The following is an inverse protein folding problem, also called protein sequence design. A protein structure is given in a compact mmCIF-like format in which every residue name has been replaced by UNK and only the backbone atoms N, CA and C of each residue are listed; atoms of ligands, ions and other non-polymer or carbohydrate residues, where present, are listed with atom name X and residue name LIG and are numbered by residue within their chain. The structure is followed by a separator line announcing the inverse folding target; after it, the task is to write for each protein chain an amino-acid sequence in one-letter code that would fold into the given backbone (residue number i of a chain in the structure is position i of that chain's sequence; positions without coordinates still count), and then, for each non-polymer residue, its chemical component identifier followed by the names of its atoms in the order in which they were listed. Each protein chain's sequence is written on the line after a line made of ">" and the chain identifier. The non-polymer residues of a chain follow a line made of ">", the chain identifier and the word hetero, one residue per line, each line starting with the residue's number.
data_IF_457351309394
#
_entry.id   IF_457351309394
#
_cell.length_a   1.000
_cell.length_b   1.000
_cell.length_c   1.000
_cell.angle_alpha   90.00
_cell.angle_beta   90.00
_cell.angle_gamma   90.00
#
_symmetry.space_group_name_H-M   'P 1'
#
loop_
_entity.id
_entity.type
_entity.pdbx_description
1 polymer ?
#
# COMPACT_ATOMS: atom_id res chain seq x y z
N UNK A 1 9.24 8.31 2.98
CA UNK A 1 10.08 9.82 3.45
C UNK A 1 10.34 10.72 2.05
N UNK A 2 11.38 10.01 1.58
CA UNK A 2 12.31 10.66 0.37
C UNK A 2 11.07 12.23 -0.13
N UNK A 3 9.88 11.48 -0.84
CA UNK A 3 9.20 12.49 -1.52
C UNK A 3 8.27 13.57 -0.78
N UNK A 4 8.21 13.00 0.69
CA UNK A 4 7.29 13.71 1.88
C UNK A 4 8.56 14.91 2.04
N UNK A 5 9.75 15.05 2.04
CA UNK A 5 11.29 15.94 1.62
C UNK A 5 11.51 16.35 0.68
N UNK A 6 11.42 16.24 0.18
CA UNK A 6 11.04 16.77 -1.16
C UNK A 6 10.05 17.46 -1.71
N UNK A 7 8.76 17.46 -1.30
CA UNK A 7 7.48 18.55 -1.28
C UNK A 7 7.44 19.36 -0.43
N UNK A 8 8.06 18.98 1.06
CA UNK A 8 8.59 20.30 1.77
C UNK A 8 9.22 20.92 1.61
N UNK A 9 10.55 20.39 1.01
CA UNK A 9 11.48 21.69 0.11
C UNK A 9 10.95 22.34 -0.85
N UNK A 10 10.03 21.96 -1.31
CA UNK A 10 8.71 22.85 -2.31
C UNK A 10 7.96 23.77 -1.31
N UNK A 11 7.99 24.15 -0.49
CA UNK A 11 6.80 24.87 0.38
C UNK A 11 5.71 24.13 0.95
N UNK A 12 5.51 23.13 0.77
CA UNK A 12 4.23 21.62 1.72
C UNK A 12 4.52 21.85 2.54
N UNK A 13 3.57 22.00 3.54
CA UNK A 13 3.34 21.34 4.69
C UNK A 13 3.09 20.18 4.78
N UNK A 14 3.31 19.25 5.62
CA UNK A 14 3.65 17.34 5.13
C UNK A 14 2.94 17.31 6.96
N UNK A 15 1.84 16.42 6.85
CA UNK A 15 1.44 15.41 7.58
C UNK A 15 1.94 14.30 7.45
N UNK A 16 3.06 13.54 7.64
CA UNK A 16 3.80 12.19 7.70
C UNK A 16 3.11 11.22 8.71
N UNK A 17 2.62 10.39 8.23
CA UNK A 17 1.61 9.15 8.85
C UNK A 17 1.98 8.05 8.88
N UNK A 18 2.16 7.31 10.22
CA UNK A 18 2.56 5.93 9.69
C UNK A 18 1.65 5.31 10.63
N UNK A 19 1.55 3.94 10.56
CA UNK A 19 0.80 2.96 11.70
C UNK A 19 1.88 3.31 12.59
N UNK A 20 0.83 3.23 14.01
CA UNK A 20 1.74 3.41 15.40
C UNK A 20 2.83 2.21 15.65
N UNK A 21 2.87 1.12 14.72
CA UNK A 21 3.67 0.46 15.44
C UNK A 21 5.15 0.65 14.34
N UNK A 22 5.24 1.31 13.42
CA UNK A 22 6.02 2.03 12.68
C UNK A 22 6.50 3.10 13.37
N UNK A 23 5.91 4.14 13.45
CA UNK A 23 5.87 4.79 14.55
C UNK A 23 6.94 4.71 15.98
N UNK A 24 6.20 3.56 16.19
CA UNK A 24 7.51 2.96 17.94
C UNK A 24 8.58 2.89 17.27
N UNK A 25 8.97 2.22 15.97
CA UNK A 25 10.31 1.39 15.73
C UNK A 25 10.83 2.84 15.27
N UNK A 26 10.32 3.68 14.55
CA UNK A 26 10.81 4.95 14.11
C UNK A 26 11.71 5.89 15.13
N UNK A 27 10.84 5.85 16.05
CA UNK A 27 11.60 6.24 17.66
C UNK A 27 12.54 5.73 18.36
N UNK A 28 12.41 4.18 18.78
CA UNK A 28 13.23 2.82 18.95
C UNK A 28 14.50 3.25 18.24
N UNK A 29 14.55 3.30 17.26
CA UNK A 29 15.89 3.39 16.27
C UNK A 29 16.31 4.63 16.12
N UNK A 30 15.86 5.94 16.06
CA UNK A 30 16.58 7.41 16.36
C UNK A 30 16.46 8.30 17.14
N UNK A 31 15.27 8.21 18.03
CA UNK A 31 14.86 8.53 19.37
C UNK A 31 13.77 9.55 18.99
N UNK A 32 13.35 10.04 20.22
CA UNK A 32 11.76 10.97 20.01
C UNK A 32 11.92 12.35 19.50
N UNK A 33 12.91 12.84 19.22
CA UNK A 33 13.52 13.96 18.13
C UNK A 33 13.07 13.36 16.95
N UNK A 34 13.15 12.23 16.26
CA UNK A 34 12.89 12.18 15.03
C UNK A 34 11.33 12.27 14.46
N UNK A 35 10.10 12.40 15.38
CA UNK A 35 8.90 12.46 15.39
C UNK A 35 8.33 13.41 15.87
N UNK A 36 9.23 14.38 16.85
CA UNK A 36 8.77 16.07 16.74
C UNK A 36 8.45 16.77 15.49
N UNK A 37 9.80 16.36 14.38
CA UNK A 37 9.43 17.43 13.44
C UNK A 37 9.33 19.00 13.17
N UNK A 38 9.58 19.37 12.05
CA UNK A 38 9.33 20.71 12.04
C UNK A 38 7.94 21.33 12.03
N UNK A 39 7.83 22.54 12.33
CA UNK A 39 6.93 23.41 12.08
C UNK A 39 5.70 23.02 11.36
N UNK A 40 6.45 22.57 10.04
CA UNK A 40 5.51 22.75 8.75
C UNK A 40 6.11 21.10 8.13
N UNK A 41 6.62 20.39 9.01
CA UNK A 41 6.57 18.54 8.47
C UNK A 41 6.47 17.92 10.22
N UNK A 42 5.28 17.12 10.05
CA UNK A 42 5.16 16.51 11.78
C UNK A 42 5.07 15.35 11.41
N UNK A 43 4.75 14.31 12.41
CA UNK A 43 4.25 12.71 12.42
C UNK A 43 3.31 12.58 12.71
N UNK A 44 2.46 11.65 12.61
CA UNK A 44 0.99 11.53 13.34
C UNK A 44 1.19 10.01 12.63
N UNK A 45 0.49 9.08 13.77
CA UNK A 45 0.14 7.96 14.13
C UNK A 45 -1.05 7.70 13.37
N UNK A 46 -1.06 6.18 13.24
CA UNK A 46 -3.12 5.51 13.05
C UNK A 46 -2.96 3.90 13.51
N UNK A 47 -3.74 3.72 14.23
CA UNK A 47 -3.74 2.18 14.38
C UNK A 47 -3.98 1.62 12.83
N UNK A 48 -2.83 0.18 12.78
CA UNK A 48 -2.85 -0.84 11.55
C UNK A 48 -3.59 -2.05 11.74
N UNK A 49 -4.34 -1.78 12.78
CA UNK A 49 -5.61 -3.04 13.09
C UNK A 49 -5.15 -4.41 13.66
N UNK A 50 -3.76 -4.66 13.98
CA UNK A 50 -2.93 -5.51 14.33
C UNK A 50 -2.90 -5.35 15.67
N UNK A 51 -2.79 -6.84 15.95
CA UNK A 51 -2.55 -6.59 17.66
C UNK A 51 -1.13 -6.28 17.94
N UNK A 52 -1.03 -5.27 19.38
CA UNK A 52 0.05 -5.05 19.55
C UNK A 52 1.22 -5.72 19.74
N UNK A 53 2.42 -5.52 19.02
CA UNK A 53 3.81 -6.28 19.04
C UNK A 53 4.99 -5.22 19.12
N UNK A 54 5.39 -5.55 20.01
CA UNK A 54 7.32 -5.25 20.34
C UNK A 54 8.56 -5.70 19.64
N UNK A 55 7.87 -6.19 18.78
CA UNK A 55 9.58 -7.42 18.16
C UNK A 55 10.19 -6.31 17.07
N UNK A 56 10.86 -6.15 16.99
CA UNK A 56 11.66 -5.23 16.21
C UNK A 56 12.02 -6.60 14.82
N UNK A 57 10.56 -6.34 14.56
CA UNK A 57 10.64 -7.48 13.29
C UNK A 57 9.52 -6.92 11.94
N UNK A 58 9.17 -6.69 10.94
CA UNK A 58 8.77 -6.68 10.28
C UNK A 58 7.52 -7.21 10.41
N UNK A 59 6.19 -7.10 9.97
CA UNK A 59 4.61 -7.34 10.35
C UNK A 59 4.71 -8.42 9.56
N UNK A 60 3.48 -9.39 9.64
CA UNK A 60 2.96 -10.13 8.47
C UNK A 60 2.36 -9.79 7.37
N UNK A 61 3.01 -9.75 6.38
CA UNK A 61 2.42 -8.88 5.23
C UNK A 61 1.21 -8.92 4.49
N UNK A 62 0.58 -10.33 4.46
CA UNK A 62 -0.51 -10.78 4.60
C UNK A 62 -1.78 -10.17 5.89
N UNK A 63 -1.31 -9.96 6.86
CA UNK A 63 -2.00 -9.82 8.00
C UNK A 63 -2.66 -8.43 7.93
N UNK A 64 -1.32 -7.38 7.50
CA UNK A 64 -1.33 -6.11 7.03
C UNK A 64 -2.38 -5.79 6.49
N UNK A 65 -2.19 -5.91 5.46
CA UNK A 65 -2.55 -5.69 4.02
C UNK A 65 -4.41 -6.19 4.11
N UNK A 66 -4.75 -7.51 4.97
CA UNK A 66 -5.86 -7.08 5.14
C UNK A 66 -6.80 -6.69 6.20
N UNK A 67 -5.47 -6.46 7.03
CA UNK A 67 -6.39 -5.53 8.48
C UNK A 67 -6.18 -3.94 7.86
N UNK A 68 -5.37 -3.52 7.26
CA UNK A 68 -5.35 -1.99 6.68
C UNK A 68 -6.56 -2.00 5.82
N UNK A 69 -6.78 -2.75 5.37
CA UNK A 69 -8.30 -2.68 3.89
C UNK A 69 -9.54 -2.13 4.95
N UNK A 70 -9.47 -2.91 5.93
CA UNK A 70 -10.79 -3.27 6.51
C UNK A 70 -10.84 -2.40 7.62
N UNK A 71 -9.56 -1.59 8.25
CA UNK A 71 -9.87 -1.14 9.52
C UNK A 71 -8.61 0.79 9.47
N UNK A 72 -8.07 0.21 8.33
CA UNK A 72 -7.36 2.34 8.88
C UNK A 72 -8.03 3.67 8.28
N UNK A 73 -9.60 2.98 7.11
CA UNK A 73 -10.37 4.16 6.49
C UNK A 73 -11.17 4.96 8.21
N UNK A 74 -11.19 4.59 9.21
CA UNK A 74 -12.20 5.45 10.05
C UNK A 74 -11.04 5.99 10.96
N UNK A 75 -9.59 5.89 11.45
CA UNK A 75 -9.32 6.38 11.91
C UNK A 75 -8.47 7.43 11.21
N UNK A 76 -8.18 7.09 10.00
CA UNK A 76 -7.71 7.65 9.05
C UNK A 76 -8.26 8.89 8.97
N UNK A 77 -9.88 9.07 9.03
CA UNK A 77 -10.98 9.64 8.62
C UNK A 77 -10.59 10.85 9.79
N UNK A 78 -10.58 10.43 11.12
CA UNK A 78 -10.63 11.02 12.57
C UNK A 78 -9.46 12.29 12.28
N UNK A 79 -8.16 11.48 12.09
CA UNK A 79 -7.01 12.36 11.98
C UNK A 79 -6.89 13.55 10.97
N UNK A 80 -7.88 13.29 9.67
CA UNK A 80 -7.72 14.05 8.74
C UNK A 80 -9.33 15.35 9.54
N UNK A 81 -9.98 15.27 9.96
CA UNK A 81 -11.06 15.87 10.45
C UNK A 81 -10.33 16.68 11.77
N UNK A 82 -9.48 15.91 12.83
CA UNK A 82 -8.61 17.00 13.19
C UNK A 82 -7.60 17.95 13.25
N UNK A 83 -6.94 17.09 11.57
CA UNK A 83 -6.26 18.42 10.83
C UNK A 83 -6.81 19.33 10.50
N UNK A 84 -8.12 19.23 10.22
CA UNK A 84 -8.86 20.13 9.21
C UNK A 84 -9.58 21.31 9.96
N UNK A 85 -9.78 20.86 11.17
CA UNK A 85 -10.42 22.06 12.34
C UNK A 85 -9.38 22.48 13.24
N UNK A 86 -8.53 22.10 12.88
CA UNK A 86 -7.16 22.81 13.81
C UNK A 86 -6.55 23.96 13.52
N UNK A 87 -6.72 25.37 14.28
CA UNK A 87 -6.19 26.32 14.07
C UNK A 87 -4.32 26.65 14.00
N UNK A 88 -3.56 25.19 14.52
CA UNK A 88 -2.15 25.79 14.40
C UNK A 88 -1.95 24.78 12.77
N UNK A 89 -2.27 24.34 11.98
CA UNK A 89 -2.13 23.83 10.91
C UNK A 89 -2.99 23.93 10.13
N UNK A 90 -2.44 24.53 8.34
CA UNK A 90 -3.29 24.56 7.34
C UNK A 90 -4.37 23.36 6.73
N UNK A 91 -5.44 23.54 6.41
CA UNK A 91 -6.11 22.40 6.32
C UNK A 91 -6.00 21.31 5.29
N UNK A 92 -6.19 20.09 5.14
CA UNK A 92 -5.62 19.33 4.00
C UNK A 92 -6.04 19.93 2.65
N UNK A 93 -5.35 19.42 1.92
CA UNK A 93 -5.32 20.01 -0.36
C UNK A 93 -4.88 18.86 -0.73
N UNK A 94 -4.36 17.91 -0.20
CA UNK A 94 -4.03 16.43 -1.47
C UNK A 94 -3.73 15.46 -0.11
N UNK A 95 -3.75 14.30 -0.65
CA UNK A 95 -3.54 12.83 -0.07
C UNK A 95 -2.32 12.69 -0.96
N UNK A 96 -1.16 12.06 -0.34
CA UNK A 96 -0.19 11.04 -1.56
C UNK A 96 -0.42 9.94 -0.73
N UNK A 97 -0.98 8.75 -0.86
CA UNK A 97 -0.79 7.79 -0.17
C UNK A 97 0.17 6.27 -0.98
N UNK A 98 0.61 5.11 -0.50
CA UNK A 98 1.17 3.87 -1.41
C UNK A 98 0.10 3.48 -1.96
N UNK A 99 0.33 2.85 -2.99
CA UNK A 99 -0.81 2.55 -4.18
C UNK A 99 -1.58 0.98 -3.30
N UNK A 100 -0.59 0.65 -2.15
CA UNK A 100 -1.69 -0.54 -1.57
C UNK A 100 -2.53 -0.24 -0.52
N UNK A 101 -2.90 0.92 -0.47
CA UNK A 101 -3.62 1.77 0.68
C UNK A 101 -4.67 2.39 -0.02
N UNK A 102 -5.29 1.60 -0.24
CA UNK A 102 -6.73 2.20 -0.87
C UNK A 102 -7.54 3.19 0.04
N UNK A 103 -7.75 2.80 1.05
CA UNK A 103 -8.22 3.87 2.14
C UNK A 103 -7.96 4.75 2.15
N UNK A 104 -6.81 5.65 1.73
CA UNK A 104 -6.50 7.03 1.44
C UNK A 104 -6.81 7.55 0.32
N UNK A 105 -7.38 7.13 -0.92
CA UNK A 105 -8.23 6.88 -1.80
C UNK A 105 -9.64 7.60 -1.99
N UNK A 106 -9.92 6.62 -1.02
CA UNK A 106 -11.42 6.59 -0.47
C UNK A 106 -11.75 7.77 0.21
N UNK A 107 -10.69 8.48 1.37
CA UNK A 107 -10.27 9.36 2.45
C UNK A 107 -10.50 10.67 1.43
N UNK A 108 -9.98 10.47 0.38
CA UNK A 108 -9.51 11.58 -0.05
C UNK A 108 -10.76 12.19 -1.00
N UNK A 109 -11.53 10.91 -1.36
CA UNK A 109 -12.70 11.08 -2.36
C UNK A 109 -13.81 11.88 -0.84
N UNK A 110 -13.80 11.30 0.09
CA UNK A 110 -14.96 11.72 1.17
C UNK A 110 -14.76 13.29 1.12
N UNK A 111 -14.09 13.74 1.36
CA UNK A 111 -12.97 15.00 2.11
C UNK A 111 -13.25 16.07 0.77
N UNK A 112 -12.97 16.08 -0.48
CA UNK A 112 -12.94 16.76 -1.54
C UNK A 112 -11.66 16.89 -2.24
N UNK A 113 -10.56 16.80 -1.75
CA UNK A 113 -9.30 16.70 -2.38
C UNK A 113 -8.68 15.89 -3.40
N UNK A 114 -7.50 16.64 -3.85
CA UNK A 114 -6.77 16.02 -5.01
C UNK A 114 -6.27 14.39 -4.31
N UNK A 115 -6.36 12.99 -5.14
CA UNK A 115 -5.77 11.97 -4.38
C UNK A 115 -3.87 11.78 -5.28
N UNK A 116 -2.91 11.09 -4.82
CA UNK A 116 -2.29 11.14 -5.67
C UNK A 116 -1.36 9.47 -4.87
N UNK A 117 -1.46 8.61 -5.80
CA UNK A 117 -1.10 7.37 -5.75
C UNK A 117 0.68 7.31 -5.93
N UNK A 118 1.40 6.82 -4.93
CA UNK A 118 2.92 6.74 -4.60
C UNK A 118 2.96 4.98 -4.91
N UNK A 119 3.37 4.62 -6.20
CA UNK A 119 3.53 3.13 -6.40
C UNK A 119 5.37 3.27 -6.32
N UNK A 120 5.52 2.10 -4.49
CA UNK A 120 6.99 2.62 -4.29
C UNK A 120 8.02 0.87 -5.10
N UNK A 121 7.34 0.52 -5.98
CA UNK A 121 8.14 -0.96 -6.47
C UNK A 121 8.24 -0.45 -8.08
N UNK A 122 8.62 -1.46 -8.96
CA UNK A 122 9.09 -1.22 -10.64
C UNK A 122 8.07 -0.61 -11.01
N UNK A 123 8.15 0.15 -12.44
CA UNK A 123 7.11 0.16 -13.18
C UNK A 123 6.44 -1.20 -13.72
N UNK A 124 7.42 -2.23 -13.79
CA UNK A 124 7.47 -3.23 -14.72
C UNK A 124 6.37 -4.15 -13.85
N UNK A 125 6.69 -4.08 -12.25
CA UNK A 125 5.71 -5.18 -11.37
C UNK A 125 4.43 -4.18 -11.31
N UNK A 126 4.20 -2.84 -11.27
CA UNK A 126 3.16 -2.25 -11.68
C UNK A 126 2.25 -2.47 -12.61
N UNK A 127 2.92 -2.78 -13.52
CA UNK A 127 2.18 -3.55 -14.88
C UNK A 127 1.81 -4.88 -14.80
N UNK A 128 2.44 -5.35 -14.15
CA UNK A 128 2.28 -7.20 -13.46
C UNK A 128 0.81 -7.55 -12.48
N UNK A 129 1.05 -6.25 -11.64
CA UNK A 129 0.06 -6.18 -10.55
C UNK A 129 -1.27 -5.89 -11.31
N UNK A 130 -1.46 -5.31 -12.46
CA UNK A 130 -2.59 -5.02 -12.96
C UNK A 130 -3.09 -5.96 -14.32
N UNK A 131 -2.26 -6.97 -13.99
CA UNK A 131 -2.82 -7.88 -14.93
C UNK A 131 -3.40 -9.70 -13.59
N UNK A 132 -3.63 -8.90 -12.84
CA UNK A 132 -4.22 -10.50 -11.81
C UNK A 132 -5.65 -10.52 -12.56
N UNK A 133 -6.30 -9.43 -12.67
CA UNK A 133 -7.72 -9.47 -12.89
C UNK A 133 -7.95 -10.41 -13.96
N UNK A 134 -7.13 -10.23 -15.15
CA UNK A 134 -7.28 -10.38 -16.34
C UNK A 134 -7.05 -11.97 -16.29
N UNK A 135 -5.44 -12.41 -15.87
CA UNK A 135 -4.71 -13.73 -15.59
C UNK A 135 -6.21 -14.73 -14.91
N UNK A 136 -7.06 -13.99 -13.85
CA UNK A 136 -7.94 -14.76 -13.16
C UNK A 136 -9.36 -14.78 -14.46
N UNK A 137 -9.66 -13.89 -14.93
CA UNK A 137 -10.33 -13.98 -16.03
C UNK A 137 -10.50 -14.91 -16.68
N UNK A 138 -9.09 -15.29 -17.33
CA UNK A 138 -8.58 -16.22 -18.35
C UNK A 138 -8.86 -17.75 -17.80
N UNK A 139 -8.82 -17.98 -16.62
CA UNK A 139 -8.80 -19.50 -15.42
C UNK A 139 -7.23 -19.27 -15.65
N UNK A 140 -6.70 -18.91 -15.68
CA UNK A 140 -5.16 -18.81 -15.12
C UNK A 140 -4.91 -19.26 -13.84
N UNK A 141 -5.51 -18.16 -13.25
CA UNK A 141 -5.34 -18.55 -11.59
C UNK A 141 -6.61 -18.54 -10.89
N UNK A 142 -6.89 -18.72 -9.91
CA UNK A 142 -5.75 -20.14 -8.74
C UNK A 142 -5.31 -21.06 -9.92
N UNK A 143 -4.22 -21.30 -9.65
CA UNK A 143 -3.76 -22.63 -9.73
C UNK A 143 -4.36 -24.03 -9.19
N UNK A 144 -4.84 -24.89 -10.02
CA UNK A 144 -5.52 -25.95 -9.98
C UNK A 144 -5.21 -26.88 -8.93
N UNK A 145 -3.72 -26.69 -8.71
CA UNK A 145 -2.78 -27.82 -8.14
C UNK A 145 -1.69 -27.40 -7.77
N UNK A 146 -0.87 -27.53 -6.75
CA UNK A 146 0.77 -27.82 -6.42
C UNK A 146 2.03 -27.68 -7.40
N UNK A 147 1.13 -28.68 -8.16
CA UNK A 147 2.05 -29.46 -9.74
C UNK A 147 2.48 -28.04 -10.55
N UNK A 148 1.55 -27.15 -10.28
CA UNK A 148 2.00 -25.50 -10.97
C UNK A 148 3.15 -25.26 -10.79
N UNK A 149 4.24 -25.72 -9.76
CA UNK A 149 5.44 -25.00 -9.58
C UNK A 149 6.47 -26.46 -10.50
N UNK A 150 6.38 -27.59 -10.85
CA UNK A 150 6.92 -28.41 -11.76
C UNK A 150 6.29 -28.41 -13.24
N UNK A 151 5.05 -28.24 -13.80
CA UNK A 151 4.54 -28.41 -14.72
C UNK A 151 4.83 -27.75 -15.66
N UNK A 152 5.72 -26.67 -15.47
CA UNK A 152 5.83 -26.15 -16.78
C UNK A 152 5.15 -24.95 -16.56
N UNK A 153 3.79 -24.49 -16.07
CA UNK A 153 3.10 -23.60 -16.12
C UNK A 153 3.37 -22.11 -16.10
N UNK A 154 4.44 -21.99 -15.27
CA UNK A 154 4.99 -20.95 -14.81
C UNK A 154 6.16 -20.34 -15.82
N UNK A 155 6.50 -21.33 -16.70
CA UNK A 155 7.37 -20.95 -17.65
C UNK A 155 6.46 -20.56 -19.19
N UNK A 156 5.24 -20.62 -19.17
CA UNK A 156 4.24 -20.31 -20.02
C UNK A 156 4.55 -18.70 -20.50
N UNK A 157 4.51 -18.53 -21.84
CA UNK A 157 4.79 -16.69 -21.93
C UNK A 157 3.30 -16.38 -21.77
N UNK A 158 3.42 -14.80 -21.80
CA UNK A 158 2.54 -13.50 -21.61
C UNK A 158 2.73 -12.80 -22.71
N UNK A 159 1.77 -12.72 -23.74
CA UNK A 159 2.20 -12.28 -25.45
C UNK A 159 1.23 -11.02 -25.08
N UNK A 160 0.13 -11.23 -24.33
CA UNK A 160 -1.56 -9.94 -24.30
C UNK A 160 -0.75 -8.66 -23.59
N UNK A 161 0.02 -8.74 -22.91
CA UNK A 161 0.57 -7.05 -22.19
C UNK A 161 1.20 -6.05 -23.09
N UNK A 162 0.74 -4.81 -23.65
CA UNK A 162 1.23 -4.29 -24.32
C UNK A 162 2.71 -3.54 -23.46
N UNK A 163 3.82 -3.43 -24.15
CA UNK A 163 5.24 -3.12 -23.74
C UNK A 163 5.55 -3.83 -22.56
N UNK A 164 5.57 -5.14 -22.38
CA UNK A 164 6.11 -6.22 -21.50
C UNK A 164 6.91 -7.43 -22.47
N UNK A 165 7.24 -7.15 -22.92
CA UNK A 165 7.72 -8.61 -24.23
C UNK A 165 8.80 -9.36 -23.21
N UNK A 166 8.46 -10.82 -23.81
CA UNK A 166 9.01 -11.72 -23.64
C UNK A 166 8.98 -12.43 -21.72
N UNK A 167 7.70 -11.86 -21.22
CA UNK A 167 7.20 -12.31 -19.85
C UNK A 167 6.69 -13.59 -20.01
N UNK A 168 6.77 -14.29 -18.78
CA UNK A 168 6.22 -15.69 -18.70
C UNK A 168 5.40 -15.39 -17.54
N UNK A 169 4.72 -16.36 -16.56
CA UNK A 169 3.46 -16.22 -15.69
C UNK A 169 4.72 -16.32 -14.57
N UNK A 170 5.87 -16.86 -14.26
CA UNK A 170 6.42 -16.75 -12.95
C UNK A 170 7.17 -15.38 -13.02
N UNK A 171 7.22 -14.46 -13.73
CA UNK A 171 7.89 -13.31 -13.99
C UNK A 171 6.66 -12.20 -13.49
N UNK A 172 5.56 -12.81 -13.35
CA UNK A 172 4.36 -11.71 -12.51
C UNK A 172 4.41 -11.77 -11.00
N UNK A 173 4.46 -10.31 -10.29
CA UNK A 173 4.66 -10.46 -8.72
C UNK A 173 4.22 -11.62 -8.22
N UNK A 174 4.95 -12.65 -7.04
CA UNK A 174 4.37 -13.98 -7.01
C UNK A 174 2.80 -14.13 -6.32
N UNK A 175 2.16 -13.13 -5.68
CA UNK A 175 0.90 -13.62 -5.08
C UNK A 175 -0.51 -13.78 -6.02
N UNK A 176 0.26 -14.20 -7.13
CA UNK A 176 -0.68 -15.59 -8.08
C UNK A 176 -0.12 -16.39 -8.08
N UNK A 177 0.90 -17.16 -7.17
CA UNK A 177 1.41 -18.83 -6.95
C UNK A 177 0.51 -19.34 -5.82
N UNK A 178 -0.88 -19.40 -6.17
CA UNK A 178 -1.58 -20.07 -5.43
C UNK A 178 -2.75 -21.11 -5.74
N UNK A 179 -2.80 -22.11 -5.17
CA UNK A 179 -4.14 -22.76 -5.44
C UNK A 179 -5.34 -22.46 -4.67
N UNK A 180 -5.63 -21.51 -3.77
CA UNK A 180 -6.68 -21.05 -2.56
C UNK A 180 -7.17 -19.82 -3.38
N UNK A 181 -8.42 -19.69 -4.13
CA UNK A 181 -8.87 -18.72 -4.48
C UNK A 181 -9.21 -17.57 -2.99
N UNK A 182 -9.10 -18.19 -1.74
CA UNK A 182 -9.32 -16.86 -1.02
C UNK A 182 -8.01 -16.86 -0.43
N UNK A 183 -6.89 -16.97 -1.24
CA UNK A 183 -5.88 -16.40 -0.68
C UNK A 183 -6.09 -15.34 -0.66
N UNK A 184 -5.47 -14.57 0.62
CA UNK A 184 -5.33 -13.34 1.21
C UNK A 184 -4.78 -11.70 0.21
N UNK A 185 -3.99 -12.78 -0.14
CA UNK A 185 -2.57 -11.84 -1.12
C UNK A 185 -3.22 -11.90 -2.33
N UNK A 186 -3.69 -12.89 -2.85
CA UNK A 186 -4.07 -12.82 -4.51
C UNK A 186 -5.86 -11.30 -4.30
N UNK A 187 -6.72 -11.87 -3.54
CA UNK A 187 -7.69 -11.05 -3.17
C UNK A 187 -7.36 -9.81 -2.90
N UNK A 188 -6.17 -9.42 -2.06
CA UNK A 188 -6.02 -8.24 -2.08
C UNK A 188 -5.60 -7.55 -2.74
N UNK A 189 -4.68 -8.15 -3.95
CA UNK A 189 -3.86 -7.68 -5.08
C UNK A 189 -5.11 -7.28 -6.58
N UNK A 190 -6.02 -7.80 -6.69
CA UNK A 190 -6.99 -8.16 -7.41
C UNK A 190 -8.19 -6.81 -7.21
N UNK A 191 -8.22 -6.71 -5.96
CA UNK A 191 -8.99 -5.68 -5.16
C UNK A 191 -8.29 -4.14 -5.58
N UNK A 192 -7.09 -3.93 -4.91
CA UNK A 192 -6.27 -2.78 -4.79
C UNK A 192 -6.10 -2.22 -6.86
N UNK A 193 -5.75 -3.14 -7.32
CA UNK A 193 -5.97 -3.23 -8.91
C UNK A 193 -6.47 -2.55 -9.47
N UNK A 194 -7.91 -2.23 -8.76
CA UNK A 194 -9.49 -1.94 -9.98
C UNK A 194 -9.61 -1.10 -9.46
N UNK A 195 -9.01 0.29 -8.62
CA UNK A 195 -9.37 1.52 -8.24
C UNK A 195 -8.45 2.38 -9.16
#
# INVERSE_FOLDING_TARGET
>A
MQLAKLLHSRGFHITFVNSEFNHRRLVCSRGEEVVKGLPDFWFEAIPDGLPPSDSDATQCAPALCDSTRKTCLAPFMELLSKLNSSPQVPPVTCIVCDGLMNFGTKAAQLIGVPYVQLWMSSAVSFLGYLQYKELAQRGIIPFKDEHFVSDGKLEMPIDWIPGMPNMRIKDIPSFIRTTDPDDIMLNFVMEVSQE
#
